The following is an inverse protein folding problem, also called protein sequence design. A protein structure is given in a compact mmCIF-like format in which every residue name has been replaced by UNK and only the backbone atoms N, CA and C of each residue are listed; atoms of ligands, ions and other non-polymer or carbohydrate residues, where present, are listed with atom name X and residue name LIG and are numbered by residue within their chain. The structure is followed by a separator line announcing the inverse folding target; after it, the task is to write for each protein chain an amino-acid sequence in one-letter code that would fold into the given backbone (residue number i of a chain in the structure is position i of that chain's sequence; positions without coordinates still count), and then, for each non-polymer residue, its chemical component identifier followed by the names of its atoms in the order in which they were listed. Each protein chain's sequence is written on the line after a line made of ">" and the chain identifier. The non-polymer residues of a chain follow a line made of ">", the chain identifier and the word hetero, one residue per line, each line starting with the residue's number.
data_IF_118153199520
#
_entry.id   IF_118153199520
#
_cell.length_a   1.000
_cell.length_b   1.000
_cell.length_c   1.000
_cell.angle_alpha   90.00
_cell.angle_beta   90.00
_cell.angle_gamma   90.00
#
_symmetry.space_group_name_H-M   'P 1'
#
loop_
_entity.id
_entity.type
_entity.pdbx_description
1 polymer ?
#
# COMPACT_ATOMS: atom_id res chain seq x y z
N UNK A 1 35.40 23.20 -4.53
CA UNK A 1 34.52 22.05 -4.26
C UNK A 1 35.02 20.98 -2.96
N UNK A 2 33.56 20.64 -2.52
CA UNK A 2 33.43 20.03 -1.39
C UNK A 2 32.04 20.32 -1.24
N UNK A 3 31.34 19.09 -1.83
CA UNK A 3 29.84 19.10 -0.99
C UNK A 3 29.71 17.50 -0.21
N UNK A 4 29.67 18.11 0.73
CA UNK A 4 29.19 17.05 2.09
C UNK A 4 27.71 16.53 1.45
N UNK A 5 27.97 15.20 1.03
CA UNK A 5 26.47 14.64 0.85
C UNK A 5 26.39 14.10 2.22
N UNK A 6 25.34 14.76 2.93
CA UNK A 6 25.14 13.76 4.17
C UNK A 6 24.56 12.44 4.32
N UNK A 7 24.85 11.07 5.15
CA UNK A 7 24.63 9.81 4.65
C UNK A 7 22.61 9.84 4.79
N UNK A 8 22.03 9.65 3.83
CA UNK A 8 20.85 9.22 3.87
C UNK A 8 20.00 7.90 4.94
N UNK A 9 19.97 8.14 5.84
CA UNK A 9 19.82 7.14 6.97
C UNK A 9 18.39 6.65 6.81
N UNK A 10 18.10 5.89 5.73
CA UNK A 10 16.85 4.85 5.67
C UNK A 10 17.28 3.63 7.11
N UNK A 11 16.14 3.04 7.40
CA UNK A 11 16.19 2.68 8.55
C UNK A 11 16.92 0.53 8.16
N UNK A 12 16.84 0.47 6.63
CA UNK A 12 17.09 -0.60 6.32
C UNK A 12 18.33 -0.18 5.01
N UNK A 13 19.12 0.52 4.92
CA UNK A 13 20.72 1.02 4.07
C UNK A 13 19.68 -0.01 2.99
N UNK A 14 18.90 0.15 1.94
CA UNK A 14 18.91 -0.57 0.95
C UNK A 14 18.15 0.50 -0.59
N UNK A 15 18.53 0.82 -1.37
CA UNK A 15 17.65 1.68 -2.14
C UNK A 15 16.69 1.26 -2.40
N UNK A 16 15.33 2.52 -2.33
CA UNK A 16 14.02 2.51 -2.40
C UNK A 16 13.49 1.09 -3.55
N UNK A 17 14.03 0.94 -4.92
CA UNK A 17 13.66 0.00 -5.82
C UNK A 17 13.49 -1.03 -5.43
N UNK A 18 14.83 -1.35 -4.54
CA UNK A 18 14.79 -2.96 -4.07
C UNK A 18 14.07 -3.54 -2.68
N UNK A 19 13.63 -1.89 -1.79
CA UNK A 19 12.60 -2.07 -0.83
C UNK A 19 10.93 -2.31 -1.25
N UNK A 20 10.86 -1.52 -2.66
CA UNK A 20 9.91 -2.02 -2.98
C UNK A 20 9.38 -3.11 -4.01
N UNK A 21 10.40 -3.53 -4.43
CA UNK A 21 10.70 -5.01 -4.93
C UNK A 21 10.43 -6.21 -3.53
N UNK A 22 11.27 -5.93 -2.72
CA UNK A 22 10.79 -6.54 -1.57
C UNK A 22 9.59 -7.27 -0.75
N UNK A 23 8.66 -5.55 -0.80
CA UNK A 23 7.45 -5.28 -0.21
C UNK A 23 6.56 -6.32 -1.75
N UNK A 24 6.72 -6.25 -2.75
CA UNK A 24 6.36 -7.10 -3.53
C UNK A 24 6.43 -8.47 -3.62
N UNK A 25 7.37 -9.26 -3.38
CA UNK A 25 7.73 -10.66 -3.18
C UNK A 25 6.60 -10.91 -2.16
N UNK A 26 7.14 -10.47 -0.75
CA UNK A 26 6.47 -10.84 0.47
C UNK A 26 4.70 -10.84 0.12
N UNK A 27 4.36 -9.48 -0.71
CA UNK A 27 2.54 -10.14 -0.89
C UNK A 27 2.65 -11.04 -1.79
N UNK A 28 3.59 -11.55 -3.01
CA UNK A 28 3.60 -12.49 -3.67
C UNK A 28 3.86 -13.64 -2.98
N UNK A 29 4.64 -13.91 -1.99
CA UNK A 29 5.31 -15.54 -1.07
C UNK A 29 3.50 -15.47 0.06
N UNK A 30 3.11 -14.29 0.10
CA UNK A 30 2.20 -14.72 1.07
C UNK A 30 0.57 -14.97 0.73
N UNK A 31 0.31 -14.52 -0.59
CA UNK A 31 -0.95 -14.81 -1.26
C UNK A 31 -0.60 -15.74 -2.02
N UNK A 32 0.67 -16.47 -2.29
CA UNK A 32 0.77 -17.54 -3.41
C UNK A 32 0.21 -17.02 -4.67
N UNK A 33 1.06 -15.57 -5.20
CA UNK A 33 0.20 -14.95 -6.42
C UNK A 33 1.49 -15.64 -7.37
N UNK A 34 1.30 -15.56 -9.29
CA UNK A 34 2.22 -16.20 -9.91
C UNK A 34 3.46 -15.52 -10.27
N UNK A 35 3.48 -14.11 -10.11
CA UNK A 35 4.23 -12.90 -9.78
C UNK A 35 4.10 -11.63 -9.59
N UNK A 36 5.17 -10.64 -9.40
CA UNK A 36 5.29 -10.08 -9.12
C UNK A 36 4.48 -8.51 -9.55
N UNK A 37 3.72 -8.86 -10.91
CA UNK A 37 2.82 -8.16 -11.64
C UNK A 37 1.85 -8.36 -10.71
N UNK A 38 1.25 -9.22 -10.60
CA UNK A 38 -0.21 -9.76 -9.92
C UNK A 38 0.18 -8.97 -8.09
N UNK A 39 1.39 -9.66 -8.04
CA UNK A 39 1.38 -8.92 -6.80
C UNK A 39 1.54 -7.24 -6.05
N UNK A 40 1.82 -6.66 -7.51
CA UNK A 40 1.50 -4.82 -7.41
C UNK A 40 0.33 -4.43 -7.90
N UNK A 41 -0.42 -5.66 -8.90
CA UNK A 41 -1.53 -5.39 -9.23
C UNK A 41 -2.77 -5.09 -7.60
N UNK A 42 -2.84 -5.82 -7.25
CA UNK A 42 -3.51 -6.38 -5.66
C UNK A 42 -3.20 -5.25 -4.54
N UNK A 43 -1.82 -5.19 -4.62
CA UNK A 43 -0.93 -3.85 -3.40
C UNK A 43 -1.83 -2.65 -3.99
N UNK A 44 -1.68 -2.08 -5.22
CA UNK A 44 -2.75 -1.31 -5.77
C UNK A 44 -3.99 -0.50 -5.59
N UNK A 45 -4.55 -1.46 -5.76
CA UNK A 45 -6.42 -2.32 -5.95
C UNK A 45 -6.52 -1.72 -4.29
N UNK A 46 -5.70 -2.69 -3.43
CA UNK A 46 -5.78 -2.69 -1.65
C UNK A 46 -6.13 -1.32 -1.48
N UNK A 47 -4.80 -0.28 -1.56
CA UNK A 47 -4.24 0.83 -1.49
C UNK A 47 -5.15 1.76 -1.90
N UNK A 48 -5.41 2.01 -3.10
CA UNK A 48 -6.63 2.79 -3.72
C UNK A 48 -8.14 2.64 -3.02
N UNK A 49 -7.99 1.29 -2.52
CA UNK A 49 -9.30 1.10 -1.72
C UNK A 49 -9.19 1.75 -0.02
N UNK A 50 -8.33 1.56 0.25
CA UNK A 50 -7.49 1.89 1.87
C UNK A 50 -8.11 3.21 2.07
N UNK A 51 -7.65 4.36 0.86
CA UNK A 51 -7.42 5.42 0.64
C UNK A 51 -8.60 6.26 0.49
N UNK A 52 -9.43 5.54 -0.52
CA UNK A 52 -11.02 6.22 -0.36
C UNK A 52 -11.87 6.24 0.71
N UNK A 53 -11.48 5.19 1.63
CA UNK A 53 -12.02 5.32 2.79
C UNK A 53 -11.76 5.99 4.11
N UNK A 54 -10.56 6.87 3.82
CA UNK A 54 -10.02 7.72 4.74
C UNK A 54 -10.01 8.94 4.11
N UNK A 55 -9.75 10.18 5.36
CA UNK A 55 -9.64 11.27 5.02
C UNK A 55 -8.31 11.66 4.65
N UNK A 56 -8.26 12.48 3.44
CA UNK A 56 -6.87 13.36 3.13
C UNK A 56 -5.28 13.44 4.30
N UNK A 57 -6.11 14.05 5.38
CA UNK A 57 -5.07 14.11 6.65
C UNK A 57 -4.30 12.70 6.55
N UNK A 58 -5.27 12.13 7.17
CA UNK A 58 -4.57 10.28 7.46
C UNK A 58 -4.22 10.01 5.88
N UNK A 59 -4.31 9.86 4.60
CA UNK A 59 -3.73 9.18 3.14
C UNK A 59 -2.02 10.35 3.46
N UNK A 60 -1.85 11.74 4.00
CA UNK A 60 -0.86 12.14 3.44
C UNK A 60 0.03 11.97 4.75
N UNK A 61 -0.52 11.66 6.19
CA UNK A 61 0.55 11.31 7.11
C UNK A 61 1.00 9.95 6.81
N UNK A 62 0.33 8.95 6.20
CA UNK A 62 0.71 7.45 5.84
C UNK A 62 1.84 8.07 4.22
N UNK A 63 1.14 8.38 3.20
CA UNK A 63 2.39 9.11 2.46
C UNK A 63 3.49 9.53 2.96
N UNK A 64 3.65 10.27 4.06
CA UNK A 64 4.90 11.15 4.71
C UNK A 64 5.98 9.60 5.08
N UNK A 65 5.11 8.88 5.90
CA UNK A 65 5.97 8.13 6.63
C UNK A 65 6.52 6.51 5.18
N UNK A 66 5.33 6.62 4.36
CA UNK A 66 6.55 5.29 3.07
C UNK A 66 7.05 6.21 2.41
N UNK A 67 7.30 7.65 2.28
CA UNK A 67 8.36 7.95 1.87
C UNK A 67 8.91 8.30 2.38
N UNK A 68 9.11 8.16 3.72
CA UNK A 68 10.56 8.03 4.25
C UNK A 68 11.27 6.82 4.11
N UNK A 69 10.85 5.86 4.10
CA UNK A 69 11.00 4.33 4.32
C UNK A 69 11.33 4.25 2.82
N UNK A 70 10.47 4.10 1.56
CA UNK A 70 11.11 4.33 0.34
C UNK A 70 10.69 5.48 -0.21
N UNK A 71 11.36 7.11 -0.36
CA UNK A 71 11.49 7.93 -1.03
C UNK A 71 11.19 7.12 -2.47
N UNK A 72 10.37 8.02 -3.20
CA UNK A 72 9.35 7.93 -4.87
C UNK A 72 10.43 8.03 -5.80
N UNK A 73 10.45 7.12 -6.37
CA UNK A 73 11.71 6.68 -7.47
C UNK A 73 11.14 7.84 -8.90
N UNK A 74 12.03 8.91 -9.29
CA UNK A 74 12.06 9.59 -10.38
C UNK A 74 12.54 9.17 -11.39
N UNK A 75 11.90 8.66 -12.35
CA UNK A 75 12.00 7.48 -13.20
C UNK A 75 13.41 7.00 -13.24
N UNK A 76 13.97 6.05 -12.53
CA UNK A 76 14.13 4.41 -12.75
C UNK A 76 13.11 3.10 -12.57
N UNK A 77 13.40 2.29 -13.01
CA UNK A 77 12.46 1.20 -13.22
C UNK A 77 12.75 0.46 -12.03
N UNK A 78 12.52 1.39 -10.87
CA UNK A 78 12.21 0.35 -9.41
C UNK A 78 10.80 1.07 -8.82
N UNK A 79 10.20 -0.22 -7.89
CA UNK A 79 8.98 -0.03 -7.53
C UNK A 79 9.58 0.77 -6.20
N UNK A 80 8.91 1.95 -5.38
CA UNK A 80 8.79 2.71 -4.04
C UNK A 80 7.34 1.95 -3.35
N UNK A 81 7.77 1.83 -2.32
CA UNK A 81 6.14 1.64 -1.61
C UNK A 81 5.13 3.02 -1.75
N UNK A 82 6.14 3.95 -1.59
CA UNK A 82 5.58 4.88 -1.66
C UNK A 82 4.69 5.53 -3.02
N UNK A 83 5.50 4.74 -3.96
CA UNK A 83 4.40 4.60 -5.54
C UNK A 83 3.42 4.14 -5.58
N UNK A 84 3.56 2.62 -5.14
CA UNK A 84 2.38 1.57 -4.72
C UNK A 84 0.99 2.49 -4.43
N UNK A 85 1.48 3.16 -3.10
CA UNK A 85 0.51 4.15 -2.75
C UNK A 85 -0.17 5.29 -2.98
N UNK A 86 0.60 5.91 -3.41
CA UNK A 86 0.12 6.95 -4.40
C UNK A 86 -0.49 6.66 -5.77
N UNK A 87 -0.54 5.33 -6.39
CA UNK A 87 -1.10 5.28 -7.80
C UNK A 87 -0.54 6.12 -8.63
N UNK A 88 -0.25 5.47 -9.55
CA UNK A 88 0.75 6.10 -11.32
C UNK A 88 0.23 6.97 -11.57
N UNK A 89 -1.14 7.45 -11.26
CA UNK A 89 -1.92 8.41 -12.21
C UNK A 89 -2.07 10.16 -11.28
N UNK A 90 -1.03 10.62 -11.58
CA UNK A 90 -0.74 11.56 -11.10
C UNK A 90 -2.28 12.98 -10.89
N UNK A 91 -3.12 12.74 -12.08
CA UNK A 91 -4.20 13.12 -12.10
C UNK A 91 -5.11 12.84 -11.92
N UNK A 92 -5.49 11.87 -10.93
CA UNK A 92 -6.52 11.94 -9.93
C UNK A 92 -6.02 12.24 -8.12
N UNK A 93 -4.58 12.62 -8.05
CA UNK A 93 -4.23 13.49 -6.89
C UNK A 93 -4.53 14.82 -6.77
N UNK A 94 -4.92 15.40 -7.72
CA UNK A 94 -5.68 17.02 -7.34
C UNK A 94 -6.86 16.49 -7.49
N UNK A 95 -7.73 15.61 -7.80
CA UNK A 95 -9.41 15.35 -7.66
C UNK A 95 -10.09 14.55 -6.51
N UNK A 96 -9.01 13.78 -5.77
CA UNK A 96 -9.51 13.49 -4.55
C UNK A 96 -9.89 13.98 -3.36
N UNK A 97 -9.46 15.38 -3.26
CA UNK A 97 -8.82 16.24 -2.38
C UNK A 97 -10.44 17.00 -1.97
N UNK A 98 -11.16 16.53 -2.73
CA UNK A 98 -12.46 16.94 -3.02
C UNK A 98 -13.66 16.25 -2.26
N UNK A 99 -13.50 15.09 -2.37
CA UNK A 99 -14.25 14.08 -1.94
C UNK A 99 -13.79 13.66 -0.62
N UNK A 100 -15.04 13.54 -0.19
CA UNK A 100 -15.65 12.98 1.49
C UNK A 100 -15.00 11.47 0.98
N UNK A 101 -14.54 11.09 2.28
CA UNK A 101 -13.95 9.30 2.10
C UNK A 101 -15.26 8.64 2.06
N UNK A 102 -15.30 7.82 1.17
CA UNK A 102 -16.44 6.40 0.89
C UNK A 102 -16.51 6.04 2.20
N UNK A 103 -18.41 5.40 2.36
CA UNK A 103 -18.63 4.13 2.91
C UNK A 103 -18.56 3.30 2.47
N UNK A 104 -17.15 2.35 2.85
CA UNK A 104 -17.30 1.17 1.68
C UNK A 104 -17.37 -0.37 2.47
N UNK A 105 -18.66 -0.90 2.52
CA UNK A 105 -18.86 -2.18 3.36
C UNK A 105 -17.59 -3.39 2.92
N UNK A 106 -17.85 -3.89 3.76
CA UNK A 106 -16.68 -5.16 3.97
C UNK A 106 -16.67 -6.13 2.61
N UNK A 107 -18.01 -6.53 2.02
CA UNK A 107 -18.62 -7.10 1.30
C UNK A 107 -17.83 -6.68 -0.34
N UNK A 108 -18.06 -5.33 -0.31
CA UNK A 108 -18.36 -3.74 -1.58
C UNK A 108 -16.62 -4.05 -1.63
N UNK A 109 -15.81 -4.09 -0.96
CA UNK A 109 -14.23 -3.74 -0.43
C UNK A 109 -13.34 -5.13 -1.05
N UNK A 110 -14.00 -6.21 -0.86
CA UNK A 110 -13.50 -7.54 -1.11
C UNK A 110 -14.04 -7.87 -2.54
N UNK A 111 -15.22 -7.46 -2.73
CA UNK A 111 -15.38 -7.50 -4.30
C UNK A 111 -14.92 -6.71 -5.42
N UNK A 112 -14.81 -5.60 -4.97
CA UNK A 112 -13.43 -4.60 -5.71
C UNK A 112 -12.48 -5.38 -5.98
N UNK A 113 -11.41 -5.54 -5.10
CA UNK A 113 -10.52 -6.34 -4.78
C UNK A 113 -10.49 -7.47 -6.11
N UNK A 114 -11.54 -8.35 -5.91
CA UNK A 114 -12.26 -9.85 -6.97
C UNK A 114 -11.78 -9.14 -8.23
N UNK A 115 -12.37 -7.95 -8.64
CA UNK A 115 -12.96 -7.48 -9.82
C UNK A 115 -11.57 -6.87 -10.24
N UNK A 116 -11.12 -6.06 -9.66
CA UNK A 116 -9.40 -5.04 -10.04
C UNK A 116 -8.18 -5.40 -10.21
N UNK A 117 -8.64 -6.31 -8.96
CA UNK A 117 -7.01 -6.85 -8.95
C UNK A 117 -6.76 -8.33 -9.78
N UNK A 118 -7.40 -8.56 -11.07
CA UNK A 118 -7.66 -9.34 -12.05
C UNK A 118 -7.24 -11.22 -11.45
N UNK A 119 -7.06 -11.13 -9.84
CA UNK A 119 -6.51 -12.47 -8.71
C UNK A 119 -7.09 -14.07 -9.98
N UNK A 120 -5.89 -14.84 -9.74
CA UNK A 120 -5.97 -15.94 -10.23
C UNK A 120 -6.65 -16.98 -9.94
N UNK A 121 -7.06 -17.87 -11.03
CA UNK A 121 -8.03 -18.89 -10.18
C UNK A 121 -7.58 -19.47 -9.01
N UNK A 122 -8.20 -19.66 -8.11
CA UNK A 122 -8.24 -20.29 -6.38
C UNK A 122 -7.62 -19.63 -5.39
N UNK A 123 -7.13 -18.12 -5.99
CA UNK A 123 -6.76 -17.42 -4.59
C UNK A 123 -7.82 -16.75 -3.89
N UNK A 124 -8.08 -16.90 -2.54
CA UNK A 124 -9.14 -15.89 -2.22
C UNK A 124 -8.88 -14.88 -1.87
N UNK A 125 -9.54 -13.72 -2.38
CA UNK A 125 -9.27 -12.19 -2.74
C UNK A 125 -9.02 -11.65 -0.47
N UNK A 126 -9.88 -12.75 0.15
CA UNK A 126 -9.30 -12.50 1.28
C UNK A 126 -7.67 -12.55 1.89
N UNK A 127 -7.14 -14.01 1.42
CA UNK A 127 -5.70 -14.33 1.51
C UNK A 127 -4.93 -13.21 0.83
N UNK A 128 -5.31 -12.43 -0.02
CA UNK A 128 -4.61 -11.72 -1.00
C UNK A 128 -4.86 -10.38 -0.28
N UNK A 129 -6.00 -9.81 0.25
CA UNK A 129 -5.85 -8.48 0.95
C UNK A 129 -5.41 -8.67 2.61
N UNK A 130 -5.02 -10.12 3.18
CA UNK A 130 -4.71 -10.16 4.27
C UNK A 130 -2.92 -10.44 4.20
N UNK A 131 -2.47 -10.63 3.14
CA UNK A 131 -1.21 -10.18 2.26
C UNK A 131 -0.48 -8.97 2.11
N UNK A 132 -1.47 -8.22 1.67
CA UNK A 132 -0.95 -6.85 1.78
C UNK A 132 -1.58 -6.11 3.08
N UNK A 133 -2.07 -6.36 3.82
CA UNK A 133 -2.14 -5.78 4.99
C UNK A 133 -1.32 -6.30 6.29
N UNK A 134 -0.52 -7.23 6.18
CA UNK A 134 0.78 -7.97 6.86
C UNK A 134 1.81 -7.26 6.30
N UNK A 135 1.86 -6.84 5.51
CA UNK A 135 3.29 -6.48 4.21
C UNK A 135 3.17 -5.16 5.00
N UNK A 136 2.24 -4.59 4.59
CA UNK A 136 2.03 -3.17 4.89
C UNK A 136 2.29 -3.26 6.50
N UNK A 137 1.59 -3.34 7.12
CA UNK A 137 1.90 -3.10 9.01
C UNK A 137 3.11 -3.56 9.14
N UNK A 138 4.24 -4.10 8.55
CA UNK A 138 5.60 -4.51 8.62
C UNK A 138 6.87 -2.83 8.37
N UNK A 139 5.87 -2.46 7.45
CA UNK A 139 6.43 -1.26 7.00
C UNK A 139 5.69 0.44 7.72
N UNK A 140 4.56 -0.10 8.60
CA UNK A 140 3.97 1.44 9.06
C UNK A 140 4.77 1.38 10.64
N UNK A 141 4.42 2.74 11.23
CA UNK A 141 4.63 2.57 12.72
C UNK A 141 3.47 2.07 13.61
N UNK A 142 3.60 2.12 14.71
CA UNK A 142 2.42 1.41 15.49
C UNK A 142 1.02 2.66 16.00
N UNK A 143 1.35 3.85 14.97
CA UNK A 143 0.79 5.29 15.26
C UNK A 143 -0.16 4.82 13.48
N UNK A 144 0.79 4.85 12.38
CA UNK A 144 -0.05 4.51 11.41
C UNK A 144 -0.55 3.33 11.30
N UNK A 145 -0.32 2.24 11.62
CA UNK A 145 -1.23 0.99 11.88
C UNK A 145 -2.35 0.74 12.59
N UNK A 146 -2.61 2.10 13.67
CA UNK A 146 -4.00 2.24 14.46
C UNK A 146 -4.65 2.96 13.89
N UNK A 147 -4.01 4.20 12.88
CA UNK A 147 -4.72 5.12 11.96
C UNK A 147 -5.71 4.14 11.08
N UNK A 148 -5.14 3.55 10.42
CA UNK A 148 -5.77 2.72 9.11
C UNK A 148 -6.89 1.49 10.10
N UNK A 149 -6.23 1.02 10.93
CA UNK A 149 -7.35 0.59 12.03
C UNK A 149 -8.47 0.86 12.19
N UNK A 150 -8.79 1.99 11.93
CA UNK A 150 -9.99 3.00 13.06
C UNK A 150 -10.91 3.61 11.53
N UNK A 151 -10.22 3.19 10.47
CA UNK A 151 -11.13 3.28 8.82
C UNK A 151 -11.33 2.33 8.19
N UNK A 152 -11.25 1.02 8.61
CA UNK A 152 -11.76 0.04 8.17
C UNK A 152 -12.91 -0.35 8.60
N UNK A 153 -13.67 -1.27 7.75
CA UNK A 153 -14.80 -1.76 8.62
C UNK A 153 -15.00 -3.04 9.09
N UNK A 154 -16.14 -3.21 9.96
CA UNK A 154 -16.32 -4.59 10.69
C UNK A 154 -15.25 -5.40 10.54
N UNK A 155 -15.16 -6.75 9.21
CA UNK A 155 -14.58 -7.70 9.14
C UNK A 155 -13.84 -7.73 8.79
N UNK A 156 -13.09 -6.63 7.59
CA UNK A 156 -12.14 -6.09 7.70
C UNK A 156 -11.03 -5.66 8.50
N UNK A 157 -11.37 -5.01 9.62
CA UNK A 157 -10.39 -4.41 10.76
C UNK A 157 -10.34 -5.52 11.53
N UNK A 158 -11.03 -6.32 11.64
CA UNK A 158 -11.08 -7.98 12.68
C UNK A 158 -9.59 -8.75 12.13
N UNK A 159 -9.64 -8.54 10.40
CA UNK A 159 -8.58 -9.25 9.70
C UNK A 159 -7.30 -8.79 9.82
N UNK A 160 -7.11 -6.98 9.35
CA UNK A 160 -6.10 -5.95 9.64
C UNK A 160 -6.07 -6.38 11.04
N UNK A 161 -6.49 -6.79 12.40
CA UNK A 161 -5.98 -7.09 14.15
C UNK A 161 -5.49 -8.31 13.94
N UNK A 162 -5.79 -9.23 13.40
CA UNK A 162 -5.55 -10.82 13.45
C UNK A 162 -4.03 -10.48 12.40
N UNK A 163 -3.58 -10.30 11.57
CA UNK A 163 -2.57 -10.61 10.80
C UNK A 163 -1.42 -9.72 10.84
#
# INVERSE_FOLDING_TARGET
>A
MNTNIAPNTTPSGLPPSVQGIEFLEKVQRRARLEDLYDARDISEVVFRTLRDMMPNEVVDRITEELQTITPATMGESGVAIADLWQDTNLLVRWLSRVRAPLDISPDSFVFRISQEAGLSRGIAPEDAIAAVFTTLKECLSPERVREVDNYLPSTLRQLWRQV
#
